data_IF_399237757743
#
_entry.id   IF_399237757743
#
_cell.length_a   1.000
_cell.length_b   1.000
_cell.length_c   1.000
_cell.angle_alpha   90.00
_cell.angle_beta   90.00
_cell.angle_gamma   90.00
#
_symmetry.space_group_name_H-M   'P 1'
#
loop_
_entity.id
_entity.type
_entity.pdbx_description
1 polymer ?
#
# COMPACT_ATOMS: atom_id res chain seq x y z
N UNK A 1 -30.47 -23.82 -0.08
CA UNK A 1 -29.20 -22.84 -0.07
C UNK A 1 -28.27 -22.67 -0.96
N UNK A 2 -28.13 -21.51 -1.28
CA UNK A 2 -26.50 -21.47 -2.46
C UNK A 2 -25.60 -21.89 -2.02
N UNK A 3 -24.74 -22.75 -2.87
CA UNK A 3 -23.24 -23.32 -2.77
C UNK A 3 -22.75 -21.72 -1.90
N UNK A 4 -21.50 -21.55 -1.46
CA UNK A 4 -20.67 -20.24 -0.70
C UNK A 4 -19.77 -20.20 -1.94
N UNK A 5 -19.91 -19.48 -2.91
CA UNK A 5 -19.22 -18.84 -4.12
C UNK A 5 -17.86 -18.39 -3.22
N UNK A 6 -16.77 -19.64 -3.84
CA UNK A 6 -15.04 -19.13 -3.36
C UNK A 6 -14.79 -18.08 -2.95
N UNK A 7 -13.97 -18.15 -2.63
CA UNK A 7 -13.46 -16.63 -1.70
C UNK A 7 -12.30 -16.47 -2.43
N UNK A 8 -11.69 -17.42 -3.82
CA UNK A 8 -10.95 -16.88 -4.36
C UNK A 8 -11.54 -15.96 -5.69
N UNK A 9 -12.53 -15.60 -5.16
CA UNK A 9 -13.03 -14.91 -6.50
C UNK A 9 -12.85 -13.66 -6.24
N UNK A 10 -12.66 -13.17 -4.91
CA UNK A 10 -12.75 -11.60 -4.66
C UNK A 10 -11.14 -11.35 -4.69
N UNK A 11 -9.99 -12.41 -4.76
CA UNK A 11 -8.91 -11.91 -4.76
C UNK A 11 -8.58 -12.06 -6.65
N UNK A 12 -8.56 -10.64 -6.78
CA UNK A 12 -7.82 -10.34 -8.14
C UNK A 12 -6.26 -10.75 -7.97
N UNK A 13 -5.87 -12.11 -8.39
CA UNK A 13 -4.47 -12.32 -8.17
C UNK A 13 -4.25 -12.43 -10.39
N UNK A 14 -3.97 -10.79 -10.50
CA UNK A 14 -3.22 -10.85 -11.18
C UNK A 14 -2.21 -9.93 -10.66
N UNK A 15 -1.03 -10.63 -10.29
CA UNK A 15 0.56 -10.00 -10.20
C UNK A 15 1.19 -11.39 -10.63
N UNK A 16 0.93 -11.75 -11.94
CA UNK A 16 2.18 -13.01 -12.79
C UNK A 16 2.94 -12.28 -13.18
N UNK A 17 4.01 -11.99 -12.27
CA UNK A 17 5.56 -11.25 -12.35
C UNK A 17 6.28 -12.35 -11.68
N UNK A 18 6.63 -12.97 -12.87
CA UNK A 18 8.22 -13.90 -13.27
C UNK A 18 8.77 -13.93 -12.05
N UNK A 19 8.71 -15.42 -11.51
CA UNK A 19 9.44 -16.16 -10.26
C UNK A 19 10.61 -16.57 -10.93
N UNK A 20 11.40 -15.83 -11.60
CA UNK A 20 12.89 -16.00 -11.67
C UNK A 20 14.00 -15.70 -10.42
N UNK A 21 13.61 -16.11 -9.45
CA UNK A 21 14.54 -15.86 -8.16
C UNK A 21 15.44 -16.76 -8.59
N UNK A 22 16.74 -16.65 -9.25
CA UNK A 22 18.04 -17.48 -9.11
C UNK A 22 18.91 -17.35 -7.58
N UNK A 23 19.11 -18.02 -7.36
CA UNK A 23 19.76 -17.77 -5.75
C UNK A 23 21.18 -16.95 -5.89
N UNK A 24 21.01 -15.82 -5.63
CA UNK A 24 22.17 -15.09 -5.52
C UNK A 24 22.95 -14.96 -4.47
N UNK A 25 23.98 -16.21 -4.03
CA UNK A 25 24.56 -15.90 -3.51
C UNK A 25 25.35 -14.61 -2.73
N UNK A 26 25.31 -14.20 -1.52
CA UNK A 26 25.05 -13.08 -1.04
C UNK A 26 26.88 -12.95 -0.38
N UNK A 27 27.85 -12.13 -0.89
CA UNK A 27 29.04 -12.31 -0.37
C UNK A 27 29.50 -10.96 0.61
N UNK A 28 30.21 -11.01 1.83
CA UNK A 28 30.18 -10.44 2.92
C UNK A 28 31.50 -9.82 2.21
N UNK A 29 30.75 -7.83 2.01
CA UNK A 29 31.50 -6.72 1.41
C UNK A 29 32.14 -6.19 3.52
N UNK A 30 33.12 -6.87 3.53
CA UNK A 30 33.98 -5.83 4.87
C UNK A 30 34.56 -4.61 4.72
N UNK A 31 33.96 -3.40 4.91
CA UNK A 31 35.17 -2.44 5.40
C UNK A 31 34.40 -1.92 6.79
N UNK A 32 35.29 -1.30 7.34
CA UNK A 32 35.73 -0.92 8.46
C UNK A 32 35.19 0.88 8.74
N UNK A 33 33.62 0.86 8.92
CA UNK A 33 32.70 1.70 9.49
C UNK A 33 32.80 1.03 10.76
N UNK A 34 32.34 1.93 11.71
CA UNK A 34 30.73 0.98 13.06
C UNK A 34 29.81 1.04 12.20
N UNK A 35 30.16 -0.49 12.38
CA UNK A 35 28.94 -1.53 11.94
C UNK A 35 27.77 -0.82 12.70
N UNK A 36 26.81 -0.64 11.99
CA UNK A 36 25.09 -0.74 13.00
C UNK A 36 25.09 -1.91 13.19
N UNK A 37 24.86 -2.38 14.31
CA UNK A 37 24.58 -3.99 14.28
C UNK A 37 23.25 -3.97 14.64
N UNK A 38 22.69 -4.91 13.65
CA UNK A 38 21.32 -4.93 13.47
C UNK A 38 21.39 -6.38 14.32
N UNK A 39 21.28 -6.56 15.69
CA UNK A 39 21.03 -8.21 16.39
C UNK A 39 19.42 -8.48 16.48
N UNK A 40 18.97 -9.23 15.81
CA UNK A 40 17.91 -9.75 16.16
C UNK A 40 17.24 -10.17 17.20
N UNK A 41 16.35 -10.21 17.59
CA UNK A 41 15.91 -10.87 18.83
C UNK A 41 15.69 -12.36 19.01
N UNK A 42 16.26 -13.26 19.90
CA UNK A 42 16.63 -14.77 19.58
C UNK A 42 15.24 -15.20 20.06
N UNK A 43 14.59 -14.40 20.45
CA UNK A 43 12.83 -15.29 20.72
C UNK A 43 12.12 -13.99 19.79
N UNK A 44 11.49 -14.78 18.76
CA UNK A 44 10.32 -14.47 17.69
C UNK A 44 8.94 -14.90 18.68
N UNK A 45 8.09 -13.49 18.79
CA UNK A 45 6.79 -13.96 19.27
C UNK A 45 5.85 -14.28 18.32
N UNK A 46 5.46 -15.54 17.99
CA UNK A 46 4.65 -15.78 16.75
C UNK A 46 3.42 -15.68 17.57
N UNK A 47 2.88 -14.85 16.58
CA UNK A 47 0.93 -14.49 17.34
C UNK A 47 0.35 -15.63 16.04
N UNK A 48 -0.34 -16.64 16.10
CA UNK A 48 -1.64 -17.56 15.18
C UNK A 48 -2.54 -16.41 15.28
N UNK A 49 -2.12 -15.95 14.29
CA UNK A 49 -3.76 -15.21 13.23
C UNK A 49 -4.88 -16.36 12.90
N UNK A 50 -5.65 -16.06 13.79
CA UNK A 50 -7.24 -17.02 13.77
C UNK A 50 -7.55 -16.84 12.46
N UNK A 51 -8.07 -17.48 11.64
CA UNK A 51 -8.27 -17.75 10.39
C UNK A 51 -10.12 -17.76 10.60
N UNK A 52 -10.60 -16.69 9.63
CA UNK A 52 -11.94 -16.41 9.06
C UNK A 52 -12.92 -17.61 9.47
N UNK A 53 -12.34 -18.84 8.50
CA UNK A 53 -12.70 -20.54 9.09
C UNK A 53 -13.04 -20.23 10.32
N UNK A 54 -12.32 -20.61 10.88
CA UNK A 54 -12.03 -20.62 12.36
C UNK A 54 -13.28 -19.98 13.94
N UNK A 55 -13.63 -18.77 13.12
CA UNK A 55 -14.36 -18.41 14.30
C UNK A 55 -15.78 -18.79 14.55
N UNK A 56 -16.44 -18.68 15.52
CA UNK A 56 -17.78 -19.61 16.02
C UNK A 56 -18.47 -18.65 15.46
N UNK A 57 -19.73 -19.29 15.30
CA UNK A 57 -21.46 -19.02 15.11
C UNK A 57 -21.36 -17.59 15.92
N UNK A 58 -21.27 -17.60 17.06
CA UNK A 58 -21.34 -16.28 17.82
C UNK A 58 -20.49 -14.86 17.07
N UNK A 59 -19.20 -15.39 17.00
CA UNK A 59 -18.02 -14.45 16.59
C UNK A 59 -19.11 -13.97 15.38
N UNK A 60 -18.78 -14.91 14.33
CA UNK A 60 -19.45 -14.73 13.15
C UNK A 60 -20.86 -13.31 13.33
N UNK A 61 -21.64 -13.59 13.93
CA UNK A 61 -22.81 -12.46 14.69
C UNK A 61 -22.37 -11.39 14.95
N UNK A 62 -21.23 -11.26 15.57
CA UNK A 62 -20.48 -9.98 16.05
C UNK A 62 -19.55 -9.29 15.32
N UNK A 63 -19.59 -9.67 14.17
CA UNK A 63 -18.94 -9.22 12.92
C UNK A 63 -19.51 -8.04 12.66
N UNK A 64 -19.03 -7.14 12.55
CA UNK A 64 -19.59 -5.15 12.02
C UNK A 64 -20.35 -5.43 10.62
N UNK A 65 -19.88 -6.18 9.74
CA UNK A 65 -19.87 -6.26 8.04
C UNK A 65 -19.92 -8.11 7.86
N UNK A 66 -21.34 -8.11 7.03
CA UNK A 66 -21.40 -8.83 6.70
C UNK A 66 -21.16 -9.08 5.11
N UNK A 67 -20.98 -10.31 4.39
CA UNK A 67 -20.23 -10.36 3.23
C UNK A 67 -21.09 -9.36 2.15
N UNK A 68 -22.69 -9.71 2.11
CA UNK A 68 -22.91 -8.31 1.81
C UNK A 68 -23.63 -7.60 1.67
N UNK A 69 -23.13 -7.12 2.95
CA UNK A 69 -22.95 -5.37 3.05
C UNK A 69 -21.63 -4.85 2.23
N UNK A 70 -20.35 -5.26 2.40
CA UNK A 70 -19.28 -5.40 2.28
C UNK A 70 -19.07 -5.45 0.27
N UNK A 71 -19.79 -6.27 -0.13
CA UNK A 71 -20.24 -6.03 -1.45
C UNK A 71 -20.55 -4.68 -1.71
N UNK A 72 -21.94 -4.35 -1.07
CA UNK A 72 -22.84 -2.88 -1.39
C UNK A 72 -21.56 -2.06 -1.11
N UNK A 73 -21.01 -1.61 -0.17
CA UNK A 73 -19.94 -1.15 0.08
C UNK A 73 -18.74 -0.74 -0.95
N UNK A 74 -18.81 -1.86 -1.70
CA UNK A 74 -17.53 -1.95 -2.44
C UNK A 74 -18.06 -1.21 -3.31
N UNK A 75 -19.75 -1.37 -4.24
CA UNK A 75 -19.94 -1.34 -5.01
C UNK A 75 -20.48 0.45 -5.12
N UNK A 76 -20.97 0.72 -3.80
CA UNK A 76 -21.13 2.18 -3.84
C UNK A 76 -20.25 3.11 -3.77
N UNK A 77 -18.61 2.65 -3.45
CA UNK A 77 -17.62 3.06 -3.69
C UNK A 77 -17.15 2.87 -4.94
N UNK A 78 -16.82 2.34 -6.33
CA UNK A 78 -17.02 2.31 -7.58
C UNK A 78 -17.92 3.11 -8.07
N UNK A 79 -18.99 3.51 -7.74
CA UNK A 79 -20.13 4.19 -8.43
C UNK A 79 -19.56 5.63 -8.35
N UNK A 80 -19.44 5.80 -6.58
CA UNK A 80 -18.59 7.22 -6.46
C UNK A 80 -17.57 7.48 -7.44
N UNK A 81 -16.56 7.00 -7.73
CA UNK A 81 -15.33 6.57 -8.66
C UNK A 81 -15.97 7.11 -10.33
N UNK A 82 -16.95 6.57 -10.77
CA UNK A 82 -17.56 6.88 -11.72
C UNK A 82 -17.99 7.92 -12.01
N UNK A 83 -18.43 8.34 -10.82
CA UNK A 83 -19.08 9.93 -10.73
C UNK A 83 -17.96 10.78 -10.62
N UNK A 84 -17.38 11.22 -10.16
CA UNK A 84 -15.93 11.31 -9.73
C UNK A 84 -15.19 12.09 -10.94
N UNK A 85 -14.65 10.91 -11.94
CA UNK A 85 -14.01 10.78 -13.17
C UNK A 85 -15.12 11.61 -14.38
N UNK A 86 -16.55 11.58 -14.24
CA UNK A 86 -17.08 12.37 -14.86
C UNK A 86 -17.56 13.71 -14.32
N UNK A 87 -16.78 14.18 -13.54
CA UNK A 87 -17.25 15.18 -12.47
C UNK A 87 -18.96 15.43 -12.46
N UNK A 88 -19.86 14.12 -12.30
CA UNK A 88 -20.88 15.00 -12.10
C UNK A 88 -21.41 14.88 -10.51
N UNK A 89 -20.68 14.68 -9.58
CA UNK A 89 -21.05 14.64 -7.94
C UNK A 89 -21.26 16.31 -7.69
N UNK A 90 -22.21 16.29 -7.13
CA UNK A 90 -22.81 17.43 -6.59
C UNK A 90 -21.92 17.55 -5.06
N UNK A 91 -21.08 18.23 -4.72
CA UNK A 91 -20.20 18.34 -3.47
C UNK A 91 -21.55 18.87 -2.17
N UNK A 92 -22.96 19.10 -2.51
CA UNK A 92 -23.58 19.46 -1.62
C UNK A 92 -24.23 18.57 -0.93
N UNK A 93 -24.38 17.47 -1.48
CA UNK A 93 -25.16 16.10 -1.62
C UNK A 93 -23.94 15.12 0.02
N UNK A 94 -24.34 14.93 1.55
CA UNK A 94 -23.10 14.86 2.35
C UNK A 94 -23.39 13.26 2.30
N UNK A 95 -24.13 12.98 1.38
CA UNK A 95 -24.11 11.11 1.31
C UNK A 95 -23.12 10.80 0.58
N UNK A 96 -21.94 11.75 -0.02
CA UNK A 96 -21.08 11.09 -1.03
C UNK A 96 -19.43 12.06 -0.43
N UNK A 97 -18.92 10.92 0.39
CA UNK A 97 -17.35 11.20 0.31
C UNK A 97 -15.75 10.44 -0.74
N UNK A 98 -15.35 11.81 -0.88
CA UNK A 98 -14.45 11.91 -1.89
C UNK A 98 -12.84 10.81 -1.15
N UNK A 99 -12.76 11.71 0.21
CA UNK A 99 -11.62 10.81 0.74
C UNK A 99 -11.33 9.32 0.87
N UNK A 100 -10.28 9.07 0.45
CA UNK A 100 -9.75 7.58 0.47
C UNK A 100 -10.13 6.71 -1.18
N UNK A 101 -10.90 7.71 -2.19
CA UNK A 101 -11.35 7.45 -3.04
C UNK A 101 -10.59 7.89 -4.51
N UNK A 102 -9.32 9.27 -3.61
CA UNK A 102 -8.25 9.67 -4.80
C UNK A 102 -7.50 9.22 -5.55
N UNK A 103 -7.11 8.11 -5.25
CA UNK A 103 -6.37 7.03 -5.79
C UNK A 103 -6.84 5.85 -6.87
N UNK A 104 -8.39 6.17 -6.73
CA UNK A 104 -8.95 5.01 -7.55
C UNK A 104 -9.57 5.32 -8.73
N UNK A 105 -9.34 7.15 -8.76
CA UNK A 105 -9.84 7.11 -9.89
C UNK A 105 -8.43 7.09 -11.25
N UNK A 106 -9.21 7.32 -12.29
CA UNK A 106 -7.82 7.04 -13.41
C UNK A 106 -6.57 7.96 -13.36
N UNK A 107 -6.81 9.30 -13.04
CA UNK A 107 -5.51 9.86 -12.57
C UNK A 107 -5.05 10.03 -11.50
N UNK A 108 -6.09 9.97 -10.23
CA UNK A 108 -5.11 9.35 -9.00
C UNK A 108 -4.54 8.26 -9.01
N UNK A 109 -4.38 7.14 -9.69
CA UNK A 109 -3.89 5.70 -10.05
C UNK A 109 -2.72 6.07 -10.75
N UNK A 110 -3.16 6.68 -11.59
CA UNK A 110 -1.93 7.26 -12.67
C UNK A 110 -0.38 8.03 -11.58
N UNK A 111 -1.17 8.81 -11.43
CA UNK A 111 -0.16 10.00 -10.16
C UNK A 111 0.54 9.17 -9.35
N UNK A 112 -0.13 7.99 -8.79
CA UNK A 112 0.57 7.26 -7.52
C UNK A 112 1.71 6.05 -8.24
N UNK A 113 1.17 5.74 -9.42
CA UNK A 113 2.16 4.41 -10.51
C UNK A 113 3.21 5.30 -10.17
N UNK A 114 2.97 6.49 -11.17
CA UNK A 114 4.16 7.48 -12.02
C UNK A 114 5.15 8.32 -10.46
N UNK A 115 4.61 8.47 -9.68
CA UNK A 115 5.34 8.55 -8.20
C UNK A 115 5.98 7.24 -8.03
N UNK A 116 5.68 5.94 -7.89
CA UNK A 116 6.25 4.79 -7.10
C UNK A 116 7.59 3.97 -8.31
N UNK A 117 7.00 4.09 -9.00
CA UNK A 117 7.96 3.80 -10.51
C UNK A 117 9.34 5.02 -10.31
N UNK A 118 8.64 6.08 -10.76
CA UNK A 118 9.88 7.39 -10.43
C UNK A 118 10.99 7.19 -9.49
N UNK A 119 10.19 7.12 -7.90
CA UNK A 119 11.09 6.50 -6.86
C UNK A 119 12.04 5.05 -6.78
N UNK A 120 11.24 4.17 -7.45
CA UNK A 120 12.18 3.27 -7.44
C UNK A 120 13.10 3.30 -9.14
N UNK A 121 12.87 3.82 -9.78
CA UNK A 121 13.92 4.00 -10.87
C UNK A 121 14.88 4.60 -10.47
N UNK A 122 15.26 5.63 -9.82
CA UNK A 122 16.22 6.34 -8.70
C UNK A 122 16.59 5.42 -8.04
N UNK A 123 16.47 4.52 -7.28
CA UNK A 123 16.74 3.95 -6.27
C UNK A 123 17.43 2.54 -7.31
N UNK A 124 16.81 2.64 -7.97
CA UNK A 124 18.03 1.39 -8.83
C UNK A 124 18.76 1.93 -9.59
N UNK A 125 18.72 3.21 -10.53
CA UNK A 125 19.49 3.78 -11.62
C UNK A 125 20.73 3.36 -10.22
N UNK A 126 21.15 4.31 -8.92
CA UNK A 126 21.84 4.49 -7.75
C UNK A 126 22.77 3.28 -7.37
N UNK A 127 21.59 2.67 -7.11
CA UNK A 127 22.42 0.76 -6.66
C UNK A 127 23.41 0.72 -8.29
N UNK A 128 22.67 0.39 -9.50
CA UNK A 128 23.48 0.01 -10.54
C UNK A 128 24.85 0.62 -10.23
N UNK A 129 24.78 2.21 -10.37
CA UNK A 129 25.88 2.90 -10.39
C UNK A 129 27.08 2.27 -8.84
N UNK A 130 26.14 2.27 -7.55
CA UNK A 130 27.17 1.87 -6.53
C UNK A 130 27.52 0.20 -6.91
N UNK A 131 27.14 -0.46 -7.41
CA UNK A 131 27.66 -1.76 -8.05
C UNK A 131 28.51 -1.60 -9.00
N UNK A 132 28.63 -0.94 -10.07
CA UNK A 132 29.58 -0.85 -11.40
C UNK A 132 30.62 0.13 -10.07
N UNK A 133 30.33 0.36 -9.05
CA UNK A 133 31.98 1.26 -8.80
C UNK A 133 32.38 0.80 -7.44
N UNK A 134 31.25 -0.30 -7.02
CA UNK A 134 31.73 -1.01 -6.04
C UNK A 134 32.00 -0.65 -4.36
N UNK A 135 30.85 0.96 -4.29
CA UNK A 135 31.49 1.50 -3.54
C UNK A 135 29.49 1.63 -2.75
N UNK A 136 29.02 0.83 -1.92
CA UNK A 136 27.37 0.64 -1.44
C UNK A 136 27.77 1.89 0.07
N UNK A 137 26.31 2.53 -0.41
CA UNK A 137 25.49 3.36 0.49
C UNK A 137 24.63 3.64 0.33
N UNK A 138 23.87 2.96 1.74
CA UNK A 138 22.70 2.81 1.55
C UNK A 138 22.16 3.88 2.16
N UNK A 139 22.84 4.68 3.01
CA UNK A 139 22.32 6.32 3.57
C UNK A 139 21.72 7.34 2.22
N UNK A 140 22.79 7.08 0.94
CA UNK A 140 22.67 8.07 -0.36
C UNK A 140 21.23 7.64 -0.86
N UNK A 141 21.30 6.35 -1.26
CA UNK A 141 20.00 5.39 -1.62
C UNK A 141 18.46 5.94 -0.74
N UNK A 142 18.59 5.60 0.31
CA UNK A 142 17.76 6.26 1.56
C UNK A 142 17.49 7.76 1.49
N UNK A 143 18.47 8.67 1.16
CA UNK A 143 18.30 10.04 0.84
C UNK A 143 17.49 10.08 -0.67
N UNK A 144 17.60 9.49 -1.34
CA UNK A 144 17.62 9.52 -2.76
C UNK A 144 16.15 9.18 -2.65
N UNK A 145 15.66 8.27 -2.76
CA UNK A 145 14.16 7.92 -2.15
C UNK A 145 13.31 8.52 -1.37
N UNK A 146 13.66 9.36 -0.19
CA UNK A 146 13.32 10.51 0.24
C UNK A 146 13.13 11.73 -0.49
N UNK A 147 13.96 12.19 -1.65
CA UNK A 147 13.69 12.99 -2.57
C UNK A 147 12.49 13.23 -3.55
N UNK A 148 12.57 11.90 -3.69
CA UNK A 148 11.16 11.53 -4.72
C UNK A 148 10.11 11.45 -4.25
N UNK A 149 9.71 11.06 -3.06
CA UNK A 149 8.93 10.73 -2.50
C UNK A 149 8.04 11.63 -1.63
N UNK A 150 9.14 13.11 -1.85
CA UNK A 150 8.82 14.53 -0.55
C UNK A 150 7.27 15.15 -1.00
N UNK A 151 7.37 15.05 -2.59
CA UNK A 151 5.85 15.78 -2.73
C UNK A 151 4.54 14.69 -2.32
N UNK A 152 4.84 13.42 -2.45
CA UNK A 152 3.37 12.38 -1.59
C UNK A 152 3.27 12.89 -0.24
N UNK A 153 4.68 13.29 0.65
CA UNK A 153 4.80 13.62 1.58
C UNK A 153 3.78 14.85 2.09
N UNK A 154 4.70 15.49 1.48
CA UNK A 154 4.33 17.54 1.79
C UNK A 154 2.62 17.06 1.69
N UNK A 155 2.06 16.39 0.58
CA UNK A 155 0.38 16.49 0.01
C UNK A 155 -0.23 15.75 1.00
N UNK A 156 -0.03 14.37 1.49
CA UNK A 156 -0.40 13.93 2.81
C UNK A 156 -0.32 14.49 4.06
N UNK A 157 0.58 15.18 4.58
CA UNK A 157 0.31 16.42 5.37
C UNK A 157 -0.14 17.32 5.62
N UNK A 158 -0.50 17.80 4.46
CA UNK A 158 -1.40 18.95 4.05
C UNK A 158 -2.91 18.89 4.09
N UNK A 159 -3.26 17.14 3.57
CA UNK A 159 -4.69 16.73 3.58
C UNK A 159 -4.78 16.35 4.77
N UNK A 160 -4.51 15.62 5.28
CA UNK A 160 -4.11 15.50 6.74
C UNK A 160 -4.64 16.57 8.01
N UNK A 161 -4.39 17.82 7.69
CA UNK A 161 -4.13 19.60 8.20
C UNK A 161 -5.69 19.50 8.10
N UNK A 162 -5.80 19.64 6.63
CA UNK A 162 -7.68 20.13 6.59
C UNK A 162 -8.71 18.90 6.99
N UNK A 163 -8.39 17.60 6.86
CA UNK A 163 -9.44 16.57 7.21
C UNK A 163 -9.37 17.11 8.84
N UNK A 164 -8.40 17.38 9.54
CA UNK A 164 -8.42 17.75 11.14
C UNK A 164 -9.30 19.00 11.42
N UNK A 165 -9.18 19.99 10.16
CA UNK A 165 -9.42 21.04 10.73
C UNK A 165 -11.21 21.05 10.58
N UNK A 166 -11.74 20.31 9.04
CA UNK A 166 -13.26 19.85 9.26
C UNK A 166 -13.98 19.37 10.55
N UNK A 167 -12.74 18.52 10.36
CA UNK A 167 -13.64 16.93 11.54
C UNK A 167 -13.65 17.96 13.14
N UNK A 168 -13.07 19.42 12.71
CA UNK A 168 -12.91 19.84 14.83
C UNK A 168 -14.54 21.28 14.43
N UNK A 169 -15.23 21.37 13.21
CA UNK A 169 -16.27 21.82 13.48
C UNK A 169 -17.59 20.90 13.45
#
# INVERSE_FOLDING_TARGET
>A
MAPLADIKSVIDYNDITNNDYSEKQSYALHYERPVRKVSFSKMVTEYDIERASDFSDEERQAIWYSIPQLREIKKQAKHTVQKMERGLLDTSDDNWTFRGLESKTTEGSQQKYEARRSSWGAVFLHQDQQDIQDIPDPEFLAEMYREHTKVSQCLAELQGKQDAEVARE
#
